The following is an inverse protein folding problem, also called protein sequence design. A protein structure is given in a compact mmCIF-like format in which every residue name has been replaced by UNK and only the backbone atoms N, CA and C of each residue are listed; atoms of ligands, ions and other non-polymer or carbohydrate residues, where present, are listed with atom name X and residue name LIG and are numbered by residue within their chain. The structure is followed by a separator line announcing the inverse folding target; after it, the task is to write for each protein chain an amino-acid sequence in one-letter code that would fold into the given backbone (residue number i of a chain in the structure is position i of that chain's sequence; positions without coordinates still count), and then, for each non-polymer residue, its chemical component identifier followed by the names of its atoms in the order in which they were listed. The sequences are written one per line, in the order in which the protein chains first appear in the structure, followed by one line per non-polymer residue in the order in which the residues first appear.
data_IF_681071656843
#
_entry.id   IF_681071656843
#
_cell.length_a   1.000
_cell.length_b   1.000
_cell.length_c   1.000
_cell.angle_alpha   90.00
_cell.angle_beta   90.00
_cell.angle_gamma   90.00
#
_symmetry.space_group_name_H-M   'P 1'
#
loop_
_entity.id
_entity.type
_entity.pdbx_description
1 polymer ?
#
# COMPACT_ATOMS: atom_id res chain seq x y z
N UNK A 1 -4.74 -2.10 7.68
CA UNK A 1 -3.68 -1.39 7.77
C UNK A 1 -3.28 -1.31 9.39
N UNK A 2 -1.95 -1.06 9.83
CA UNK A 2 -1.26 -0.52 11.07
C UNK A 2 -1.28 0.71 10.69
N UNK A 3 -1.63 1.43 12.27
CA UNK A 3 -1.21 3.18 11.64
C UNK A 3 0.11 3.19 11.92
N UNK A 4 0.62 4.35 11.33
CA UNK A 4 1.79 5.34 11.14
C UNK A 4 2.22 5.25 12.01
N UNK A 5 2.02 5.69 13.47
CA UNK A 5 2.90 6.14 14.56
C UNK A 5 2.87 4.56 15.40
N UNK A 6 1.95 3.89 15.45
CA UNK A 6 2.64 2.25 15.67
C UNK A 6 3.57 1.63 15.14
N UNK A 7 3.28 1.60 13.40
CA UNK A 7 4.62 1.17 12.58
C UNK A 7 5.77 1.55 12.86
N UNK A 8 6.19 2.74 12.88
CA UNK A 8 7.09 3.71 13.57
C UNK A 8 7.65 3.25 14.59
N UNK A 9 6.78 3.02 15.41
CA UNK A 9 7.51 2.90 17.18
C UNK A 9 7.61 1.23 17.08
N UNK A 10 7.23 0.59 16.16
CA UNK A 10 7.23 -1.34 16.30
C UNK A 10 8.65 -1.41 15.19
N UNK A 11 8.78 -0.42 13.85
CA UNK A 11 9.88 -0.61 13.64
C UNK A 11 11.40 0.16 14.07
N UNK A 12 10.76 0.63 15.10
CA UNK A 12 12.23 1.50 15.86
C UNK A 12 12.81 0.45 17.29
N UNK A 13 11.79 -0.52 17.84
CA UNK A 13 12.71 -1.54 18.31
C UNK A 13 13.10 -2.59 17.81
N UNK A 14 13.01 -2.54 16.21
CA UNK A 14 14.02 -3.82 15.68
C UNK A 14 15.39 -2.93 15.03
N UNK A 15 16.63 -3.65 14.98
CA UNK A 15 17.54 -3.21 13.80
C UNK A 15 17.62 -1.57 13.45
N UNK A 16 16.92 -0.95 13.16
CA UNK A 16 16.77 0.08 12.44
C UNK A 16 17.20 1.34 13.46
N UNK A 17 16.59 0.71 14.97
CA UNK A 17 16.82 1.45 16.61
C UNK A 17 16.06 2.63 16.23
N UNK A 18 16.26 3.95 17.12
CA UNK A 18 15.19 4.63 17.81
C UNK A 18 15.14 5.72 17.01
N UNK A 19 16.15 5.92 16.32
CA UNK A 19 16.49 7.77 15.18
C UNK A 19 15.60 7.06 14.41
N UNK A 20 15.17 5.86 14.06
CA UNK A 20 14.22 5.49 12.51
C UNK A 20 12.96 6.50 12.38
N UNK A 21 12.60 6.92 11.11
CA UNK A 21 11.58 7.81 10.61
C UNK A 21 11.15 7.06 9.47
N UNK A 22 9.82 6.84 9.72
CA UNK A 22 8.88 6.30 8.52
C UNK A 22 8.83 7.36 7.48
N UNK A 23 9.50 6.94 6.35
CA UNK A 23 8.70 8.07 5.37
C UNK A 23 7.32 8.02 5.05
N UNK A 24 6.78 9.39 4.55
CA UNK A 24 5.49 9.36 4.61
C UNK A 24 4.92 9.09 3.33
N UNK A 25 5.58 8.48 2.19
CA UNK A 25 5.71 7.75 1.29
C UNK A 25 4.95 6.15 1.21
N UNK A 26 4.87 5.53 2.63
CA UNK A 26 5.14 4.49 2.76
C UNK A 26 3.63 3.89 4.17
N UNK A 27 2.77 2.77 4.11
CA UNK A 27 2.38 2.07 4.60
C UNK A 27 2.58 1.07 5.46
N UNK A 28 2.02 0.80 6.11
CA UNK A 28 2.33 -0.38 6.87
C UNK A 28 1.08 -1.46 6.73
N UNK A 29 2.00 -2.85 6.94
CA UNK A 29 0.15 -4.10 6.94
C UNK A 29 0.80 -4.89 7.37
N UNK A 30 -0.03 -6.19 8.00
CA UNK A 30 0.39 -7.43 8.92
C UNK A 30 1.02 -6.90 10.48
N UNK A 31 2.06 -7.78 10.63
CA UNK A 31 2.36 -7.76 12.06
C UNK A 31 1.18 -8.45 13.22
N UNK A 32 0.80 -9.71 12.21
CA UNK A 32 0.49 -11.34 12.66
C UNK A 32 1.53 -12.24 12.35
N UNK A 33 1.73 -12.85 13.44
CA UNK A 33 2.36 -14.03 13.49
C UNK A 33 1.66 -14.93 12.14
N UNK A 34 2.68 -15.68 11.39
CA UNK A 34 2.37 -16.01 10.19
C UNK A 34 1.96 -15.81 9.18
N UNK A 35 1.51 -14.23 9.23
CA UNK A 35 0.80 -13.49 8.09
C UNK A 35 1.69 -12.36 7.75
N UNK A 36 2.66 -12.75 6.60
CA UNK A 36 3.36 -11.06 6.30
C UNK A 36 3.65 -11.46 4.66
N UNK A 37 3.87 -10.46 4.07
CA UNK A 37 4.69 -10.77 2.68
C UNK A 37 6.54 -10.87 2.91
N UNK A 38 7.08 -11.91 2.07
CA UNK A 38 8.08 -12.46 2.68
C UNK A 38 9.05 -12.33 1.26
N UNK A 39 10.22 -12.71 1.05
CA UNK A 39 11.18 -12.75 0.15
C UNK A 39 10.54 -13.18 -0.64
N UNK A 40 10.60 -12.33 -2.18
CA UNK A 40 9.95 -12.90 -3.31
C UNK A 40 8.73 -12.33 -3.47
N UNK A 41 8.14 -11.64 -2.89
CA UNK A 41 6.67 -11.01 -3.07
C UNK A 41 7.11 -8.86 -3.22
N UNK A 42 8.27 -9.42 -3.44
CA UNK A 42 8.93 -7.66 -4.02
C UNK A 42 7.80 -6.62 -5.10
N UNK A 43 6.99 -5.92 -5.24
CA UNK A 43 6.27 -5.41 -5.95
C UNK A 43 4.80 -5.73 -6.41
N UNK A 44 4.51 -7.16 -5.42
CA UNK A 44 3.00 -7.67 -5.51
C UNK A 44 1.92 -6.34 -4.68
N UNK A 45 0.90 -6.46 -5.04
CA UNK A 45 -0.26 -5.47 -4.61
C UNK A 45 -0.85 -6.05 -2.97
N UNK A 46 -0.63 -4.53 -2.40
CA UNK A 46 -1.35 -4.65 -1.04
C UNK A 46 -2.87 -4.51 -1.65
N UNK A 47 -4.12 -4.73 -1.85
CA UNK A 47 -5.61 -4.90 -1.75
C UNK A 47 -6.08 -4.95 -0.47
N UNK A 48 -6.98 -3.57 -0.25
CA UNK A 48 -7.91 -3.43 0.52
C UNK A 48 -9.29 -3.74 0.04
N UNK A 49 -10.68 -3.82 0.39
CA UNK A 49 -12.08 -3.54 -0.03
C UNK A 49 -12.03 -2.34 -0.23
N UNK A 50 -12.94 -1.69 -1.18
CA UNK A 50 -13.34 -0.29 -0.79
C UNK A 50 -14.47 -0.07 0.22
N UNK A 51 -14.34 1.18 0.93
CA UNK A 51 -15.48 1.18 2.00
C UNK A 51 -16.89 1.01 1.62
N UNK A 52 -17.39 1.77 0.87
CA UNK A 52 -18.79 2.18 -0.14
C UNK A 52 -18.91 0.70 -0.57
N UNK A 53 -18.29 -0.09 -1.24
CA UNK A 53 -18.73 -1.27 -1.91
C UNK A 53 -17.18 -2.63 -1.58
N UNK A 54 -18.10 -3.02 -0.80
CA UNK A 54 -16.55 -4.76 -0.08
C UNK A 54 -16.60 -5.36 -1.03
N UNK A 55 -17.14 -5.65 -1.61
CA UNK A 55 -17.09 -6.56 -3.05
C UNK A 55 -15.89 -5.95 -4.04
N UNK A 56 -15.55 -4.52 -3.68
CA UNK A 56 -14.78 -3.69 -4.85
C UNK A 56 -13.34 -3.70 -4.16
N UNK A 57 -12.00 -4.05 -4.99
CA UNK A 57 -11.13 -3.82 -4.12
C UNK A 57 -10.02 -2.62 -4.74
N UNK A 58 -9.66 -2.13 -3.86
CA UNK A 58 -8.16 -1.07 -3.91
C UNK A 58 -6.80 -1.33 -4.04
N UNK A 59 -5.83 -1.44 -4.78
CA UNK A 59 -4.46 -1.62 -4.77
C UNK A 59 -4.48 -0.37 -3.55
N UNK A 60 -4.14 -0.48 -1.75
CA UNK A 60 -3.51 0.55 -0.93
C UNK A 60 -2.12 0.31 -1.06
N UNK A 61 -1.18 -0.49 -1.73
CA UNK A 61 0.21 -0.42 -1.02
C UNK A 61 0.75 -1.80 -2.14
N UNK A 62 1.94 -1.18 -2.13
CA UNK A 62 2.92 -2.08 -3.07
C UNK A 62 4.17 -3.11 -1.87
N UNK A 63 4.51 -4.15 -2.06
CA UNK A 63 5.15 -4.53 -1.57
C UNK A 63 7.06 -3.94 -1.07
N UNK A 64 7.21 -3.68 -0.37
CA UNK A 64 8.46 -2.73 -0.59
C UNK A 64 9.86 -3.00 0.15
N UNK A 65 9.42 -3.54 1.76
CA UNK A 65 10.60 -4.21 2.44
C UNK A 65 10.25 -4.61 3.67
N UNK A 66 10.33 -5.70 4.91
CA UNK A 66 10.65 -5.90 6.12
C UNK A 66 11.41 -5.93 6.66
N UNK A 67 11.77 -6.26 7.91
CA UNK A 67 12.34 -6.79 8.67
C UNK A 67 12.69 -8.23 9.36
N UNK A 68 11.54 -9.25 8.86
CA UNK A 68 11.24 -10.15 9.37
C UNK A 68 10.39 -11.03 8.15
N UNK A 69 10.01 -12.14 8.49
CA UNK A 69 8.41 -12.59 7.29
C UNK A 69 7.85 -13.32 8.66
N UNK A 70 6.83 -13.23 8.45
CA UNK A 70 5.46 -13.68 9.49
C UNK A 70 5.54 -13.43 11.27
N UNK A 71 6.38 -12.30 11.31
CA UNK A 71 6.68 -11.72 12.56
C UNK A 71 5.75 -10.83 13.18
N UNK A 72 5.70 -10.21 14.51
CA UNK A 72 5.00 -9.26 14.99
C UNK A 72 5.01 -7.69 14.49
N UNK A 73 6.53 -7.39 13.47
CA UNK A 73 7.10 -6.59 13.02
C UNK A 73 6.09 -6.51 11.58
N UNK A 74 5.17 -5.40 11.59
CA UNK A 74 4.33 -5.11 10.25
C UNK A 74 5.66 -4.88 8.90
N UNK A 75 5.13 -5.30 8.09
CA UNK A 75 5.56 -5.46 6.41
C UNK A 75 5.59 -3.81 5.92
N UNK A 76 6.63 -3.29 5.33
CA UNK A 76 6.49 -1.57 4.83
C UNK A 76 6.27 -2.24 3.71
N UNK A 77 5.10 -0.84 3.02
CA UNK A 77 4.78 -1.04 1.74
C UNK A 77 4.67 0.20 1.50
N UNK A 78 4.82 0.73 -0.51
CA UNK A 78 5.05 1.71 -1.01
C UNK A 78 3.23 2.47 -0.94
N UNK A 79 3.11 3.61 -0.21
CA UNK A 79 1.59 4.28 0.20
C UNK A 79 0.79 4.48 -1.40
N UNK A 80 0.42 3.66 -2.54
CA UNK A 80 -0.49 4.06 -3.74
C UNK A 80 -1.45 5.41 -3.56
N UNK A 81 -1.63 5.73 -2.85
CA UNK A 81 -2.43 6.72 -2.58
C UNK A 81 -1.52 8.25 -2.43
N UNK A 82 -0.58 8.28 -2.57
CA UNK A 82 1.09 9.26 -2.32
C UNK A 82 1.19 9.80 -3.70
N UNK A 83 0.94 8.66 -4.24
CA UNK A 83 1.58 8.64 -5.56
C UNK A 83 0.40 8.45 -6.79
N UNK A 84 -0.74 8.25 -6.28
CA UNK A 84 -1.98 8.52 -7.44
C UNK A 84 -1.79 9.90 -8.39
N UNK A 85 -1.43 11.14 -8.22
CA UNK A 85 -1.52 11.94 -9.40
C UNK A 85 -0.38 11.98 -10.20
N UNK A 86 0.86 11.27 -9.72
CA UNK A 86 2.24 10.76 -10.30
C UNK A 86 1.71 9.55 -11.66
N UNK A 87 0.71 8.94 -11.08
CA UNK A 87 0.35 7.28 -11.97
C UNK A 87 -0.75 8.17 -12.88
N UNK A 88 -1.41 9.05 -12.51
CA UNK A 88 -2.62 9.64 -13.68
C UNK A 88 -1.72 10.65 -14.37
N UNK A 89 -0.70 11.19 -14.40
CA UNK A 89 0.17 12.22 -14.87
C UNK A 89 1.09 11.15 -16.25
N UNK A 90 1.55 10.13 -15.57
CA UNK A 90 2.34 9.10 -16.75
C UNK A 90 1.31 8.21 -17.37
N UNK A 91 0.12 8.02 -16.84
CA UNK A 91 -1.04 6.87 -18.24
C UNK A 91 -0.90 8.49 -18.78
N UNK A 92 -1.54 9.60 -19.13
CA UNK A 92 -2.23 10.77 -19.50
C UNK A 92 -1.15 11.07 -20.75
N UNK A 93 0.27 10.93 -20.18
CA UNK A 93 1.84 11.44 -20.87
C UNK A 93 1.89 10.27 -21.96
N UNK A 94 1.38 9.35 -21.36
CA UNK A 94 1.33 7.81 -22.50
C UNK A 94 0.13 7.48 -23.24
N UNK A 95 -0.85 8.28 -23.50
CA UNK A 95 -2.15 8.11 -23.90
C UNK A 95 -3.62 7.36 -23.79
N UNK A 96 -3.08 6.89 -22.15
CA UNK A 96 -3.98 6.07 -21.69
C UNK A 96 -4.97 6.94 -20.75
N UNK A 97 -5.88 6.07 -20.54
CA UNK A 97 -7.60 6.80 -19.95
C UNK A 97 -7.23 6.18 -18.68
N UNK A 98 -7.70 7.08 -17.38
CA UNK A 98 -7.04 6.71 -16.37
C UNK A 98 -8.65 6.48 -15.78
N UNK A 99 -9.65 6.64 -16.55
CA UNK A 99 -10.80 5.89 -16.12
C UNK A 99 -10.95 4.21 -15.55
N UNK A 100 -10.01 3.64 -16.11
CA UNK A 100 -9.76 1.56 -15.92
C UNK A 100 -9.53 1.91 -14.34
N UNK A 101 -9.12 2.29 -13.78
CA UNK A 101 -8.35 2.12 -12.37
C UNK A 101 -9.23 3.15 -11.04
N UNK A 102 -10.61 3.99 -11.69
CA UNK A 102 -10.82 5.24 -10.82
C UNK A 102 -11.93 4.11 -10.07
N UNK A 103 -11.78 3.65 -9.08
CA UNK A 103 -13.07 2.93 -8.24
C UNK A 103 -14.72 4.03 -8.49
N UNK A 104 -14.81 4.94 -8.72
CA UNK A 104 -15.55 5.93 -8.29
C UNK A 104 -16.44 6.47 -9.78
N UNK A 105 -15.67 6.47 -11.31
CA UNK A 105 -15.94 6.30 -12.27
C UNK A 105 -17.19 5.36 -12.67
N UNK A 106 -18.15 6.02 -13.39
CA UNK A 106 -19.60 5.42 -13.57
C UNK A 106 -19.58 5.54 -14.96
N UNK A 107 -19.53 4.52 -15.93
CA UNK A 107 -20.01 5.13 -17.44
C UNK A 107 -21.40 5.52 -17.38
N UNK A 108 -21.30 6.33 -18.44
CA UNK A 108 -22.51 6.91 -18.30
C UNK A 108 -23.44 6.17 -19.17
N UNK A 109 -24.72 5.50 -18.77
CA UNK A 109 -25.18 4.70 -19.15
C UNK A 109 -25.76 5.25 -20.64
N UNK A 110 -24.77 4.59 -21.61
CA UNK A 110 -25.08 4.72 -23.22
C UNK A 110 -26.76 4.72 -23.45
N UNK A 111 -26.77 5.51 -24.27
CA UNK A 111 -28.37 5.56 -24.93
C UNK A 111 -28.42 4.28 -25.85
#
# INVERSE_FOLDING_TARGET
MVPDDICQDQLRQTRLGPKFQLHESFICAGGEVGKDACKGDGGSPLVCPTPEHPEQFHQSGIVAWGIGCGEKTPGVYVDVSHFRLWIDQQMINHGYDTTYYDAYYTPPMGN
#
